data_IF_927610029076
#
_entry.id   IF_927610029076
#
_cell.length_a   1.000
_cell.length_b   1.000
_cell.length_c   1.000
_cell.angle_alpha   90.00
_cell.angle_beta   90.00
_cell.angle_gamma   90.00
#
_symmetry.space_group_name_H-M   'P 1'
#
loop_
_entity.id
_entity.type
_entity.pdbx_description
1 polymer ?
#
# COMPACT_ATOMS: atom_id res chain seq x y z
N UNK A 1 -31.09 76.03 -32.37
CA UNK A 1 -29.92 76.56 -30.78
C UNK A 1 -29.84 74.73 -30.03
N UNK A 2 -29.32 74.86 -29.93
CA UNK A 2 -27.97 74.85 -28.20
C UNK A 2 -28.47 74.39 -27.17
N UNK A 3 -27.95 73.29 -26.76
CA UNK A 3 -27.87 72.55 -25.62
C UNK A 3 -28.22 72.80 -24.68
N UNK A 4 -28.61 72.07 -23.71
CA UNK A 4 -28.29 71.74 -22.44
C UNK A 4 -28.73 70.79 -21.70
N UNK A 5 -27.19 70.13 -21.60
CA UNK A 5 -27.13 68.47 -20.50
C UNK A 5 -27.16 68.83 -19.45
N UNK A 6 -27.86 68.22 -18.58
CA UNK A 6 -27.82 68.57 -17.29
C UNK A 6 -26.86 67.49 -16.35
N UNK A 7 -25.77 67.56 -15.93
CA UNK A 7 -25.12 66.42 -15.66
C UNK A 7 -25.83 65.95 -14.16
N UNK A 8 -25.57 64.50 -13.99
CA UNK A 8 -26.31 63.81 -12.96
C UNK A 8 -24.82 63.63 -12.13
N UNK A 9 -24.73 64.26 -10.99
CA UNK A 9 -24.04 64.37 -10.40
C UNK A 9 -23.64 62.76 -9.84
N UNK A 10 -22.39 62.52 -10.26
CA UNK A 10 -22.18 60.62 -9.38
C UNK A 10 -21.00 61.26 -8.72
N UNK A 11 -21.75 60.97 -7.15
CA UNK A 11 -21.27 60.86 -5.78
C UNK A 11 -21.71 60.60 -4.60
N UNK A 12 -21.87 59.40 -4.56
CA UNK A 12 -22.13 58.74 -3.28
C UNK A 12 -22.32 56.90 -3.44
N UNK A 13 -23.01 56.63 -4.83
CA UNK A 13 -22.98 55.14 -4.85
C UNK A 13 -22.45 54.05 -5.05
N UNK A 14 -21.55 54.47 -5.87
CA UNK A 14 -19.80 54.17 -6.69
C UNK A 14 -19.29 53.52 -5.00
N UNK A 15 -19.22 54.20 -4.01
CA UNK A 15 -18.64 54.27 -2.81
C UNK A 15 -19.06 52.66 -2.30
N UNK A 16 -20.33 52.60 -1.85
CA UNK A 16 -20.69 51.96 -1.53
C UNK A 16 -21.14 50.18 -2.45
N UNK A 17 -20.88 50.80 -3.61
CA UNK A 17 -20.64 49.66 -4.49
C UNK A 17 -19.14 48.98 -4.44
N UNK A 18 -17.94 49.32 -4.53
CA UNK A 18 -17.16 49.46 -3.97
C UNK A 18 -16.66 48.54 -2.52
N UNK A 19 -17.55 49.18 -1.92
CA UNK A 19 -17.21 48.57 -0.51
C UNK A 19 -17.96 47.07 -0.43
N UNK A 20 -18.84 46.69 -0.90
CA UNK A 20 -19.83 45.11 -0.87
C UNK A 20 -19.01 44.98 -1.94
N UNK A 21 -18.36 45.07 -3.39
CA UNK A 21 -17.28 44.03 -3.70
C UNK A 21 -16.25 43.65 -3.31
N UNK A 22 -15.54 44.91 -2.28
CA UNK A 22 -14.02 44.39 -1.63
C UNK A 22 -14.65 43.35 -0.51
N UNK A 23 -16.06 43.82 0.49
CA UNK A 23 -16.40 42.63 0.89
C UNK A 23 -16.60 41.03 0.79
N UNK A 24 -16.98 41.11 -0.55
CA UNK A 24 -17.44 40.16 -1.42
C UNK A 24 -15.76 39.33 -2.12
N UNK A 25 -14.84 40.08 -1.94
CA UNK A 25 -13.38 39.72 -2.09
C UNK A 25 -12.72 38.81 -1.07
N UNK A 26 -13.00 39.55 0.46
CA UNK A 26 -12.50 38.92 1.56
C UNK A 26 -13.50 37.82 2.01
N UNK A 27 -14.48 37.64 1.76
CA UNK A 27 -15.22 36.15 2.02
C UNK A 27 -14.97 35.00 1.07
N UNK A 28 -13.90 35.35 -0.21
CA UNK A 28 -13.65 34.09 -0.84
C UNK A 28 -12.28 33.33 -0.98
N UNK A 29 -11.56 34.44 0.18
CA UNK A 29 -10.03 33.70 0.78
C UNK A 29 -9.99 33.23 1.77
N UNK A 30 -10.27 31.92 1.45
CA UNK A 30 -9.30 30.43 2.74
C UNK A 30 -10.38 30.74 4.08
N UNK A 31 -11.22 29.69 3.64
CA UNK A 31 -11.49 28.45 4.40
C UNK A 31 -11.27 27.36 3.73
N UNK A 32 -10.20 27.14 3.28
CA UNK A 32 -10.47 25.34 2.97
C UNK A 32 -10.36 25.07 4.08
N UNK A 33 -11.68 23.88 3.80
CA UNK A 33 -11.78 23.45 5.33
C UNK A 33 -11.07 22.54 5.35
N UNK A 34 -10.39 23.13 6.58
CA UNK A 34 -9.37 21.58 6.56
C UNK A 34 -9.96 20.84 8.08
N UNK A 35 -10.75 20.04 7.51
CA UNK A 35 -11.40 18.50 8.15
C UNK A 35 -10.95 18.64 9.56
N UNK A 36 -11.31 18.93 10.51
CA UNK A 36 -10.82 19.29 12.26
C UNK A 36 -10.15 17.98 12.25
N UNK A 37 -8.99 17.89 13.02
CA UNK A 37 -8.35 17.06 13.77
C UNK A 37 -8.66 15.52 14.14
N UNK A 38 -8.46 14.76 14.47
CA UNK A 38 -9.07 13.92 15.07
C UNK A 38 -8.35 13.86 16.59
N UNK A 39 -9.11 13.81 17.70
CA UNK A 39 -8.73 13.72 19.22
C UNK A 39 -7.78 12.89 19.32
N UNK A 40 -6.43 13.16 19.89
CA UNK A 40 -5.61 13.01 20.05
C UNK A 40 -4.33 12.74 18.93
N UNK A 41 -4.82 13.50 17.80
CA UNK A 41 -4.02 13.49 16.65
C UNK A 41 -2.09 13.66 16.70
N UNK A 42 -2.16 14.40 18.51
CA UNK A 42 -0.60 14.65 18.39
C UNK A 42 -0.17 13.62 19.15
N UNK A 43 -0.77 12.83 19.46
CA UNK A 43 0.13 11.37 20.54
C UNK A 43 0.76 10.73 19.94
N UNK A 44 1.67 9.74 20.28
CA UNK A 44 2.66 9.34 19.55
C UNK A 44 2.38 8.35 18.42
N UNK A 45 1.33 7.20 19.07
CA UNK A 45 0.88 6.15 18.31
C UNK A 45 0.26 6.89 16.81
N UNK A 46 -0.75 7.97 17.00
CA UNK A 46 -1.55 8.45 16.05
C UNK A 46 -0.19 9.45 14.67
N UNK A 47 0.36 9.89 15.69
CA UNK A 47 2.00 10.76 14.30
C UNK A 47 2.51 9.40 13.91
N UNK A 48 2.41 7.96 14.32
CA UNK A 48 3.16 7.27 13.72
C UNK A 48 2.70 6.61 12.72
N UNK A 49 1.11 6.09 12.60
CA UNK A 49 0.16 6.02 11.77
C UNK A 49 0.59 6.85 10.47
N UNK A 50 0.55 8.31 10.83
CA UNK A 50 0.35 9.46 10.00
C UNK A 50 1.39 9.29 9.33
N UNK A 51 2.42 9.05 9.23
CA UNK A 51 4.07 8.78 9.09
C UNK A 51 4.28 7.64 8.23
N UNK A 52 3.75 6.86 8.12
CA UNK A 52 3.64 5.51 7.33
C UNK A 52 2.71 5.84 6.28
N UNK A 53 2.20 7.24 5.69
CA UNK A 53 1.91 7.46 4.07
C UNK A 53 2.39 8.37 3.40
N UNK A 54 3.85 8.62 4.37
CA UNK A 54 4.63 9.70 3.52
C UNK A 54 5.45 8.50 2.44
N UNK A 55 5.74 7.53 2.82
CA UNK A 55 7.00 5.97 1.66
C UNK A 55 5.68 6.21 0.42
N UNK A 56 4.46 6.09 1.02
CA UNK A 56 3.45 5.50 -0.19
C UNK A 56 3.05 6.37 -1.44
N UNK A 57 3.01 7.63 -0.61
CA UNK A 57 2.92 9.22 -1.18
C UNK A 57 4.00 9.64 -2.60
N UNK A 58 5.05 9.05 -1.75
CA UNK A 58 7.02 9.49 -2.05
C UNK A 58 7.08 8.48 -3.35
N UNK A 59 6.28 7.28 -3.36
CA UNK A 59 6.36 5.87 -4.18
C UNK A 59 7.76 5.07 -3.21
N UNK A 60 8.33 5.27 -2.30
CA UNK A 60 9.09 4.80 -1.80
C UNK A 60 8.76 3.56 -1.23
N UNK A 61 8.45 2.59 -1.87
CA UNK A 61 8.14 1.07 -1.42
C UNK A 61 9.14 0.50 -0.39
N UNK A 62 10.26 0.79 -0.56
CA UNK A 62 11.24 0.37 0.35
C UNK A 62 11.50 0.92 1.94
N UNK A 63 10.73 2.47 1.98
CA UNK A 63 10.43 3.31 2.77
C UNK A 63 9.43 2.57 3.66
N UNK A 64 8.41 2.07 3.01
CA UNK A 64 7.06 1.74 3.15
C UNK A 64 7.21 0.62 4.20
N UNK A 65 8.11 -0.33 3.36
CA UNK A 65 8.59 -1.59 3.85
C UNK A 65 9.06 -1.57 5.55
N UNK A 66 10.46 -0.93 5.34
CA UNK A 66 10.88 0.02 6.54
C UNK A 66 9.96 0.44 7.59
N UNK A 67 9.28 0.81 7.47
CA UNK A 67 8.72 1.83 8.61
C UNK A 67 7.64 1.10 9.28
N UNK A 68 7.19 -0.44 8.83
CA UNK A 68 5.75 -1.49 9.15
C UNK A 68 6.46 -3.01 10.08
N UNK A 69 7.79 -2.62 10.02
CA UNK A 69 8.23 -4.07 10.62
C UNK A 69 9.63 -3.67 11.83
N UNK A 70 9.84 -4.26 12.49
CA UNK A 70 10.89 -4.05 13.50
C UNK A 70 12.67 -4.20 12.27
N UNK A 71 13.79 -3.90 12.63
CA UNK A 71 14.99 -4.34 11.79
C UNK A 71 14.96 -5.14 11.99
N UNK A 72 15.07 -6.07 12.27
CA UNK A 72 15.16 -7.81 13.14
C UNK A 72 13.94 -8.16 11.58
N UNK A 73 12.95 -7.98 11.47
CA UNK A 73 11.93 -8.61 10.89
C UNK A 73 12.04 -8.00 9.36
N UNK A 74 12.39 -6.80 9.33
CA UNK A 74 12.65 -6.61 8.02
C UNK A 74 14.01 -7.44 7.19
N UNK A 75 15.21 -7.53 8.04
CA UNK A 75 16.33 -8.46 7.52
C UNK A 75 15.97 -9.81 7.78
N UNK A 76 15.12 -10.24 8.02
CA UNK A 76 13.94 -11.86 8.29
C UNK A 76 13.52 -11.32 6.40
N UNK A 77 12.94 -10.68 6.49
CA UNK A 77 11.94 -10.99 5.25
C UNK A 77 12.61 -10.67 3.85
N UNK A 78 13.52 -10.20 4.34
CA UNK A 78 14.67 -9.68 2.61
C UNK A 78 14.99 -11.67 2.75
N UNK A 79 15.19 -11.96 3.49
CA UNK A 79 15.82 -13.43 3.43
C UNK A 79 14.87 -14.08 3.16
N UNK A 80 13.60 -14.28 3.48
CA UNK A 80 12.11 -15.04 2.68
C UNK A 80 11.94 -15.05 1.43
N UNK A 81 12.02 -13.90 1.18
CA UNK A 81 12.00 -12.86 -0.48
C UNK A 81 13.17 -13.88 -1.59
N UNK A 82 14.50 -14.31 -1.17
CA UNK A 82 15.16 -14.73 -1.97
C UNK A 82 15.13 -16.28 -1.64
N UNK A 83 14.56 -16.83 -0.37
CA UNK A 83 14.06 -18.53 -0.67
C UNK A 83 12.86 -18.27 -1.23
N UNK A 84 11.74 -17.50 -1.81
CA UNK A 84 10.68 -17.45 -1.80
C UNK A 84 9.62 -17.58 -1.26
N UNK A 85 10.33 -17.73 0.24
CA UNK A 85 8.90 -17.83 0.93
C UNK A 85 8.17 -16.74 1.70
N UNK A 86 8.41 -15.62 0.52
CA UNK A 86 7.85 -14.26 0.84
C UNK A 86 7.80 -13.19 -0.37
N UNK A 87 6.61 -12.79 0.21
CA UNK A 87 6.36 -11.40 -1.32
C UNK A 87 6.03 -10.03 -0.47
N UNK A 88 5.96 -9.94 1.20
CA UNK A 88 5.55 -8.88 1.72
C UNK A 88 6.66 -7.71 1.49
N UNK A 89 6.39 -6.68 1.77
CA UNK A 89 4.97 -6.10 1.74
C UNK A 89 4.11 -5.42 0.16
N UNK A 90 4.43 -6.80 -0.81
CA UNK A 90 3.58 -6.44 -1.91
C UNK A 90 2.38 -7.17 -2.08
N UNK A 91 2.33 -7.86 -0.78
CA UNK A 91 0.79 -8.28 -0.66
C UNK A 91 0.06 -7.54 0.74
N UNK A 92 1.07 -6.76 1.02
CA UNK A 92 0.12 -5.52 1.68
C UNK A 92 -0.67 -4.05 1.00
N UNK A 93 -0.01 -4.14 -0.52
CA UNK A 93 -0.47 -3.28 -1.17
C UNK A 93 -2.07 -3.70 -1.84
N UNK A 94 -2.33 -2.88 -2.10
CA UNK A 94 -3.57 -3.02 -3.29
C UNK A 94 -3.35 -3.42 -4.96
N UNK A 95 -2.04 -4.69 -4.79
CA UNK A 95 -1.81 -5.33 -6.43
C UNK A 95 -2.32 -6.90 -6.41
N UNK A 96 -2.65 -7.43 -7.37
CA UNK A 96 -3.09 -8.41 -7.41
C UNK A 96 -1.99 -9.22 -6.81
N UNK A 97 -2.42 -10.42 -6.24
CA UNK A 97 -1.21 -11.68 -5.43
C UNK A 97 0.05 -11.87 -6.18
N UNK A 98 -0.83 -12.06 -7.54
CA UNK A 98 0.88 -12.49 -8.71
C UNK A 98 1.69 -11.49 -9.71
N UNK A 99 2.12 -10.64 -8.76
CA UNK A 99 2.53 -8.87 -9.59
C UNK A 99 3.81 -9.40 -10.38
N UNK A 100 4.47 -10.52 -10.44
CA UNK A 100 5.34 -11.16 -11.17
C UNK A 100 5.49 -11.27 -12.75
N UNK A 101 3.18 -12.28 -12.53
CA UNK A 101 3.27 -12.65 -13.59
C UNK A 101 2.11 -11.31 -14.53
N UNK A 102 1.47 -10.05 -13.45
CA UNK A 102 1.53 -8.99 -14.46
C UNK A 102 2.52 -8.28 -15.22
N UNK A 103 3.53 -8.45 -14.03
CA UNK A 103 4.76 -7.08 -15.24
C UNK A 103 5.26 -8.42 -15.88
N UNK A 104 4.96 -9.56 -16.07
CA UNK A 104 5.33 -10.64 -17.20
C UNK A 104 4.39 -10.07 -18.42
N UNK A 105 3.60 -10.39 -18.33
CA UNK A 105 2.17 -9.85 -19.03
C UNK A 105 2.38 -8.50 -19.74
N UNK A 106 2.37 -7.31 -18.74
CA UNK A 106 2.40 -5.93 -19.12
C UNK A 106 3.99 -5.34 -20.11
N UNK A 107 4.93 -5.85 -19.86
CA UNK A 107 6.21 -6.59 -20.43
C UNK A 107 6.54 -6.97 -21.51
N UNK A 108 6.05 -7.54 -21.42
CA UNK A 108 6.02 -8.66 -23.06
C UNK A 108 5.91 -8.14 -24.02
N UNK A 109 6.61 -8.27 -25.65
CA UNK A 109 6.70 -7.73 -26.65
C UNK A 109 5.29 -7.49 -26.89
N UNK A 110 4.81 -6.33 -27.83
CA UNK A 110 3.75 -6.00 -28.32
C UNK A 110 2.48 -6.26 -27.43
N UNK A 111 2.69 -5.97 -26.00
CA UNK A 111 1.80 -5.92 -25.19
C UNK A 111 0.65 -4.95 -25.27
N UNK A 112 1.01 -3.89 -25.54
CA UNK A 112 -0.21 -2.61 -26.05
C UNK A 112 -0.82 -2.90 -27.13
N UNK A 113 -0.73 -3.65 -27.91
CA UNK A 113 -1.48 -3.82 -29.10
C UNK A 113 -2.45 -5.17 -28.66
N UNK A 114 -2.07 -5.99 -27.65
CA UNK A 114 -2.59 -7.05 -27.13
C UNK A 114 -3.34 -6.87 -26.39
N UNK A 115 -3.32 -6.41 -25.26
CA UNK A 115 -4.18 -5.89 -24.32
C UNK A 115 -4.99 -4.31 -24.64
N UNK A 116 -5.14 -3.90 -25.98
CA UNK A 116 -5.96 -3.21 -26.03
C UNK A 116 -6.73 -3.19 -27.37
N UNK A 117 -6.46 -4.77 -27.75
CA UNK A 117 -7.54 -5.51 -28.44
C UNK A 117 -8.43 -6.52 -27.89
N UNK A 118 -7.59 -7.06 -26.52
CA UNK A 118 -8.76 -7.46 -25.57
C UNK A 118 -9.76 -6.68 -24.47
N UNK A 119 -8.84 -5.22 -24.37
CA UNK A 119 -10.02 -4.26 -23.76
C UNK A 119 -11.15 -4.15 -24.68
N UNK A 120 -10.91 -3.83 -26.20
CA UNK A 120 -11.71 -3.16 -27.30
C UNK A 120 -12.51 -4.26 -27.46
N UNK A 121 -12.49 -5.90 -27.38
CA UNK A 121 -13.24 -7.03 -27.39
C UNK A 121 -14.51 -7.01 -26.55
N UNK A 122 -13.96 -6.37 -25.11
CA UNK A 122 -14.28 -6.63 -23.59
C UNK A 122 -15.13 -5.81 -23.07
N UNK A 123 -14.38 -4.50 -23.49
CA UNK A 123 -15.24 -3.53 -22.25
C UNK A 123 -15.04 -2.31 -23.22
N UNK A 124 -14.55 -1.76 -24.43
CA UNK A 124 -14.93 -0.98 -25.16
C UNK A 124 -16.47 -0.53 -25.87
N UNK A 125 -17.02 0.89 -24.69
CA UNK A 125 -18.31 1.20 -25.36
C UNK A 125 -19.61 0.55 -24.24
N UNK A 126 -19.14 -1.14 -23.78
CA UNK A 126 -19.80 -1.66 -22.90
C UNK A 126 -20.45 -0.92 -21.30
N UNK A 127 -20.47 0.46 -21.53
CA UNK A 127 -20.30 1.13 -19.74
C UNK A 127 -21.51 0.39 -19.49
N UNK A 128 -22.72 0.92 -19.87
CA UNK A 128 -23.98 0.02 -19.21
C UNK A 128 -23.26 -1.60 -18.48
N UNK A 129 -22.58 -2.28 -18.84
CA UNK A 129 -22.66 -3.41 -18.86
C UNK A 129 -21.50 -3.41 -17.31
N UNK A 130 -20.42 -2.52 -17.79
CA UNK A 130 -19.66 -2.17 -16.34
C UNK A 130 -19.96 -2.18 -15.07
N UNK A 131 -20.97 -0.65 -15.88
CA UNK A 131 -22.03 -0.47 -14.16
C UNK A 131 -22.78 -1.58 -13.36
N UNK A 132 -23.65 -2.29 -14.23
CA UNK A 132 -24.12 -3.10 -13.42
C UNK A 132 -23.23 -4.40 -13.13
N UNK A 133 -22.33 -4.91 -13.56
CA UNK A 133 -21.42 -5.44 -12.74
C UNK A 133 -20.58 -4.92 -11.77
N UNK A 134 -20.64 -3.73 -11.84
CA UNK A 134 -19.90 -3.46 -10.49
C UNK A 134 -20.89 -2.83 -9.33
N UNK A 135 -22.04 -2.57 -9.36
CA UNK A 135 -23.08 -2.50 -8.64
C UNK A 135 -23.54 -3.92 -8.23
N UNK A 136 -23.40 -4.91 -9.27
CA UNK A 136 -23.84 -6.35 -8.63
C UNK A 136 -23.10 -6.81 -7.46
N UNK A 137 -21.56 -6.75 -7.78
CA UNK A 137 -20.46 -6.69 -7.46
C UNK A 137 -20.56 -6.37 -5.83
N UNK A 138 -20.90 -5.11 -5.94
CA UNK A 138 -20.71 -4.57 -4.51
C UNK A 138 -21.87 -5.16 -3.69
N UNK A 139 -22.40 -4.94 -3.88
CA UNK A 139 -24.22 -6.06 -3.11
C UNK A 139 -23.92 -6.79 -3.04
N UNK A 140 -23.24 -7.86 -3.90
CA UNK A 140 -23.04 -9.45 -3.54
C UNK A 140 -22.14 -8.94 -2.60
N UNK A 141 -20.91 -8.51 -2.63
CA UNK A 141 -19.78 -8.16 -1.87
C UNK A 141 -20.11 -7.64 0.02
N UNK A 142 -20.59 -6.88 -0.22
CA UNK A 142 -21.34 -6.71 0.83
C UNK A 142 -21.95 -7.50 1.61
N UNK A 143 -23.09 -8.51 0.63
CA UNK A 143 -23.95 -9.15 1.49
C UNK A 143 -22.60 -10.46 2.22
N UNK A 144 -22.20 -10.99 1.27
CA UNK A 144 -21.21 -11.88 1.89
C UNK A 144 -20.02 -11.70 2.92
N UNK A 145 -19.76 -9.98 3.24
CA UNK A 145 -19.18 -9.71 4.11
C UNK A 145 -19.59 -9.83 5.49
N UNK A 146 -21.21 -9.55 5.57
CA UNK A 146 -22.13 -9.19 6.79
C UNK A 146 -22.27 -10.61 6.91
N UNK A 147 -22.48 -11.69 6.06
CA UNK A 147 -22.26 -13.04 6.49
C UNK A 147 -21.05 -13.65 7.29
N UNK A 148 -20.24 -13.46 6.99
CA UNK A 148 -19.10 -14.04 7.65
C UNK A 148 -18.82 -13.38 9.08
N UNK A 149 -18.70 -14.35 9.84
CA UNK A 149 -18.43 -14.25 11.45
C UNK A 149 -17.30 -14.54 11.47
N UNK A 150 -16.31 -14.85 11.57
CA UNK A 150 -14.46 -14.81 11.00
C UNK A 150 -14.49 -13.57 11.29
N UNK A 151 -14.81 -12.03 10.73
CA UNK A 151 -14.15 -10.82 10.75
C UNK A 151 -14.71 -10.59 12.27
N UNK A 152 -13.72 -9.72 12.88
CA UNK A 152 -14.32 -8.45 13.94
C UNK A 152 -14.99 -7.67 13.55
N UNK A 153 -15.81 -7.33 14.21
CA UNK A 153 -17.43 -6.54 13.70
C UNK A 153 -16.56 -5.06 13.29
N UNK A 154 -15.36 -4.59 13.50
CA UNK A 154 -15.04 -3.59 13.28
C UNK A 154 -14.20 -3.32 12.07
N UNK A 155 -13.78 -4.59 11.54
CA UNK A 155 -12.57 -4.94 10.47
C UNK A 155 -14.29 -4.97 9.82
N UNK A 156 -15.20 -6.02 9.47
CA UNK A 156 -15.82 -6.21 9.34
C UNK A 156 -16.70 -4.99 8.19
N UNK A 157 -16.87 -3.84 9.30
CA UNK A 157 -17.59 -2.41 8.99
C UNK A 157 -16.87 -1.77 8.11
N UNK A 158 -15.24 -1.92 8.07
CA UNK A 158 -14.03 -1.34 7.47
C UNK A 158 -14.29 -1.88 5.95
N UNK A 159 -14.33 -2.88 5.68
CA UNK A 159 -14.16 -3.93 4.56
C UNK A 159 -15.60 -3.42 3.79
N UNK A 160 -16.76 -3.32 4.44
CA UNK A 160 -17.80 -2.62 3.75
C UNK A 160 -17.96 -1.59 3.36
N UNK A 161 -17.29 -0.58 4.01
CA UNK A 161 -16.98 1.15 3.27
C UNK A 161 -16.27 0.73 2.26
N UNK A 162 -15.36 -0.23 1.98
CA UNK A 162 -14.39 -0.45 1.16
C UNK A 162 -14.92 -0.86 -0.10
N UNK A 163 -15.97 -1.85 0.27
CA UNK A 163 -16.48 -2.24 -1.25
C UNK A 163 -17.52 -1.49 -1.77
N UNK A 164 -18.24 -0.80 -0.47
CA UNK A 164 -19.40 0.23 -1.38
C UNK A 164 -18.45 1.35 -1.97
N UNK A 165 -17.36 2.08 -1.23
CA UNK A 165 -17.03 3.26 -1.90
C UNK A 165 -15.78 2.66 -3.30
N UNK A 166 -15.82 1.55 -3.57
CA UNK A 166 -15.37 1.01 -5.14
C UNK A 166 -15.56 0.50 -5.87
N UNK A 167 -16.97 0.33 -5.38
CA UNK A 167 -18.30 -0.52 -6.69
C UNK A 167 -18.92 1.12 -6.58
N UNK A 168 -19.27 1.89 -6.21
CA UNK A 168 -19.88 3.08 -6.35
C UNK A 168 -19.08 4.16 -7.40
N UNK A 169 -17.84 3.80 -7.42
CA UNK A 169 -16.33 4.90 -8.36
C UNK A 169 -16.42 3.69 -9.65
N UNK A 170 -16.57 2.61 -9.31
CA UNK A 170 -16.77 1.78 -10.46
C UNK A 170 -18.04 1.78 -11.05
N UNK A 171 -18.97 2.16 -10.82
CA UNK A 171 -20.27 1.98 -11.48
C UNK A 171 -20.36 3.64 -12.71
N UNK A 172 -19.54 4.28 -12.05
CA UNK A 172 -19.47 5.84 -12.65
C UNK A 172 -18.34 6.23 -13.52
N UNK A 173 -16.88 5.65 -12.87
CA UNK A 173 -15.68 5.67 -14.01
C UNK A 173 -15.97 5.58 -15.43
N UNK A 174 -15.28 5.87 -16.09
CA UNK A 174 -15.16 5.84 -17.45
C UNK A 174 -14.37 4.68 -18.12
N UNK A 175 -14.41 3.88 -17.52
CA UNK A 175 -14.03 2.43 -17.68
C UNK A 175 -14.42 1.39 -18.93
N UNK A 176 -15.12 2.10 -19.88
CA UNK A 176 -15.48 1.56 -21.09
C UNK A 176 -14.89 2.98 -22.14
N UNK A 177 -13.99 4.05 -21.16
CA UNK A 177 -13.52 4.55 -22.79
C UNK A 177 -12.27 4.56 -23.33
N UNK A 178 -12.32 3.81 -24.90
CA UNK A 178 -11.53 3.50 -25.57
C UNK A 178 -9.77 4.55 -25.08
N UNK A 179 -10.41 5.60 -25.67
CA UNK A 179 -9.05 7.05 -25.41
C UNK A 179 -8.25 6.52 -23.97
N UNK A 180 -8.92 6.79 -22.99
CA UNK A 180 -8.34 6.22 -21.70
C UNK A 180 -7.79 5.34 -21.63
N UNK A 181 -8.48 4.12 -22.16
CA UNK A 181 -7.73 2.80 -21.92
C UNK A 181 -6.32 2.68 -22.53
N UNK A 182 -6.40 3.38 -24.34
CA UNK A 182 -5.33 3.11 -24.99
C UNK A 182 -4.12 3.81 -24.06
N UNK A 183 -4.52 5.00 -23.40
CA UNK A 183 -3.22 5.96 -22.89
C UNK A 183 -2.90 4.98 -21.46
N UNK A 184 -3.61 4.48 -21.05
CA UNK A 184 -3.44 4.18 -19.53
C UNK A 184 -2.44 2.44 -19.78
N UNK A 185 -2.73 1.74 -20.95
CA UNK A 185 -1.95 0.91 -21.38
C UNK A 185 -0.81 0.65 -21.43
N UNK A 186 -0.64 1.86 -22.40
CA UNK A 186 1.00 2.71 -22.55
C UNK A 186 1.33 2.61 -21.54
N UNK A 187 1.00 3.65 -20.35
CA UNK A 187 2.10 3.82 -19.23
C UNK A 187 1.95 3.12 -18.71
N UNK A 188 1.26 1.97 -18.10
CA UNK A 188 1.08 0.72 -17.32
C UNK A 188 2.45 0.34 -18.30
N UNK A 189 2.10 -0.24 -19.32
CA UNK A 189 3.51 -1.27 -20.28
C UNK A 189 4.57 -0.57 -20.09
N UNK A 190 5.10 0.40 -20.28
CA UNK A 190 6.40 1.51 -20.23
C UNK A 190 6.44 1.22 -18.90
N UNK A 191 6.07 1.53 -17.58
CA UNK A 191 6.68 1.36 -16.36
C UNK A 191 6.53 -0.15 -16.11
N UNK A 192 5.90 -0.85 -16.50
CA UNK A 192 6.25 -2.35 -15.73
C UNK A 192 7.98 -2.59 -17.01
N UNK A 193 8.19 -2.32 -18.06
CA UNK A 193 9.33 -2.75 -18.63
C UNK A 193 10.29 -2.06 -18.00
N UNK A 194 10.06 -1.10 -17.31
CA UNK A 194 11.16 -0.51 -16.81
C UNK A 194 11.54 -0.72 -15.18
N UNK A 195 10.82 -1.72 -15.12
CA UNK A 195 10.74 -2.26 -13.65
C UNK A 195 11.87 -3.68 -13.72
N UNK A 196 12.37 -3.62 -14.99
CA UNK A 196 13.12 -5.02 -15.77
C UNK A 196 12.22 -6.47 -14.95
N UNK A 197 11.55 -6.81 -14.42
CA UNK A 197 10.70 -7.69 -13.50
C UNK A 197 10.15 -7.99 -14.80
N UNK A 198 10.27 -9.33 -15.07
CA UNK A 198 9.30 -10.20 -15.83
C UNK A 198 8.40 -11.57 -15.12
N UNK A 199 8.94 -11.70 -14.02
CA UNK A 199 8.39 -13.08 -13.31
C UNK A 199 8.78 -12.66 -11.71
N UNK A 200 7.39 -13.94 -11.13
CA UNK A 200 8.39 -14.03 -9.70
C UNK A 200 9.42 -14.43 -9.44
N UNK A 201 10.34 -15.10 -10.38
CA UNK A 201 11.70 -15.94 -10.55
C UNK A 201 12.45 -14.02 -10.19
N UNK A 202 12.36 -13.67 -10.80
CA UNK A 202 12.92 -12.43 -11.04
C UNK A 202 12.84 -11.57 -9.74
N UNK A 203 11.75 -11.27 -8.83
CA UNK A 203 11.25 -11.00 -7.54
C UNK A 203 12.31 -11.46 -6.49
N UNK A 204 12.23 -12.87 -6.83
CA UNK A 204 13.05 -13.86 -5.97
C UNK A 204 14.49 -13.70 -6.09
N UNK A 205 15.04 -13.72 -6.89
CA UNK A 205 16.62 -13.12 -7.71
C UNK A 205 16.86 -11.51 -7.02
N UNK A 206 16.28 -10.81 -7.23
CA UNK A 206 16.56 -9.10 -6.91
C UNK A 206 16.78 -9.26 -5.57
N UNK A 207 15.80 -10.05 -4.99
CA UNK A 207 15.48 -9.49 -3.48
C UNK A 207 14.41 -8.44 -3.15
N UNK A 208 13.97 -8.64 -1.94
CA UNK A 208 13.01 -7.79 -1.05
C UNK A 208 12.81 -6.27 -1.56
N UNK A 209 14.43 -5.87 -1.03
CA UNK A 209 14.84 -4.20 -1.55
C UNK A 209 15.00 -3.85 -3.04
N UNK A 210 15.78 -4.29 -3.71
CA UNK A 210 15.90 -4.04 -5.32
C UNK A 210 14.81 -4.45 -5.90
N UNK A 211 13.97 -5.22 -5.22
CA UNK A 211 12.06 -5.11 -6.26
C UNK A 211 11.49 -4.03 -5.93
N UNK A 212 11.54 -3.82 -4.85
CA UNK A 212 10.33 -2.53 -4.25
C UNK A 212 11.27 -1.40 -4.82
N UNK A 213 12.67 -1.32 -4.89
CA UNK A 213 12.93 0.03 -5.03
C UNK A 213 12.67 0.31 -6.82
N UNK A 214 12.83 -1.15 -7.67
CA UNK A 214 12.36 -0.71 -9.31
C UNK A 214 10.31 -0.88 -9.50
N UNK A 215 9.75 -1.32 -8.71
CA UNK A 215 8.59 -1.24 -8.11
C UNK A 215 8.01 0.37 -8.14
N UNK A 216 8.93 1.32 -7.46
CA UNK A 216 8.27 2.54 -6.76
C UNK A 216 7.65 3.77 -8.20
N UNK A 217 9.00 3.29 -9.27
CA UNK A 217 8.03 4.23 -10.57
C UNK A 217 6.78 3.61 -11.14
N UNK A 218 6.39 2.05 -11.22
CA UNK A 218 5.85 1.57 -11.27
C UNK A 218 4.15 1.62 -10.42
N UNK A 219 4.68 1.74 -9.08
CA UNK A 219 3.74 1.85 -8.51
C UNK A 219 3.09 3.74 -8.36
N UNK A 220 3.98 4.26 -9.12
CA UNK A 220 3.38 5.79 -9.36
C UNK A 220 2.47 5.70 -10.81
N UNK A 221 3.33 5.23 -11.34
CA UNK A 221 2.25 5.15 -12.84
C UNK A 221 0.81 4.65 -12.55
N UNK A 222 0.97 3.72 -11.95
CA UNK A 222 -0.34 2.55 -11.29
C UNK A 222 -1.32 4.04 -10.74
N UNK A 223 -1.05 4.65 -9.84
CA UNK A 223 -2.11 5.73 -9.17
C UNK A 223 -2.22 6.74 -10.15
N UNK A 224 -1.18 7.33 -11.00
CA UNK A 224 -1.84 8.11 -12.23
C UNK A 224 -2.55 7.83 -12.96
N UNK A 225 -2.85 6.31 -12.98
CA UNK A 225 -3.69 5.55 -14.22
C UNK A 225 -4.91 5.59 -12.86
N UNK A 226 -5.26 5.03 -11.98
CA UNK A 226 -6.21 5.57 -10.48
C UNK A 226 -6.66 6.72 -11.06
N UNK A 227 -6.04 7.69 -10.68
CA UNK A 227 -6.38 8.78 -10.66
C UNK A 227 -6.79 9.70 -11.87
N UNK A 228 -6.45 9.21 -13.25
CA UNK A 228 -7.42 9.52 -15.31
C UNK A 228 -8.61 8.94 -15.06
N UNK A 229 -8.86 7.81 -13.78
CA UNK A 229 -10.12 7.15 -13.75
C UNK A 229 -11.04 8.15 -12.54
N UNK A 230 -10.63 8.93 -11.96
CA UNK A 230 -10.95 9.50 -10.56
C UNK A 230 -10.93 9.24 -9.48
N UNK A 231 -9.73 8.14 -9.18
CA UNK A 231 -9.26 7.58 -7.59
C UNK A 231 -8.15 7.80 -7.87
N UNK A 232 -7.90 8.85 -6.92
CA UNK A 232 -6.77 9.43 -6.31
C UNK A 232 -6.18 8.77 -5.07
N UNK A 233 -5.60 7.79 -5.01
CA UNK A 233 -4.95 7.28 -3.84
C UNK A 233 -3.59 8.36 -3.35
N UNK A 234 -3.51 9.22 -3.54
CA UNK A 234 -2.47 10.42 -3.13
C UNK A 234 -3.00 11.57 -2.54
N UNK A 235 -4.40 11.69 -3.21
CA UNK A 235 -5.48 12.50 -2.24
C UNK A 235 -5.87 11.81 -1.02
N UNK A 236 -6.08 10.45 -1.09
CA UNK A 236 -6.67 9.95 0.50
C UNK A 236 -5.61 9.80 1.17
N UNK A 237 -4.55 9.52 0.99
CA UNK A 237 -3.00 9.54 1.39
C UNK A 237 -2.75 10.91 2.43
N UNK A 238 -3.20 11.87 1.20
CA UNK A 238 -2.63 13.53 1.62
C UNK A 238 -3.63 13.75 2.92
N UNK A 239 -4.52 13.42 2.97
CA UNK A 239 -6.11 13.53 3.97
C UNK A 239 -6.02 12.71 4.92
N UNK A 240 -5.41 11.56 5.05
CA UNK A 240 -5.51 10.40 6.26
C UNK A 240 -5.81 11.49 7.48
N UNK A 241 -6.34 11.42 8.37
CA UNK A 241 -6.20 12.07 9.51
C UNK A 241 -6.19 10.66 10.64
N UNK A 242 -5.09 10.96 11.56
CA UNK A 242 -5.44 9.91 12.64
C UNK A 242 -5.82 10.40 14.04
N UNK A 243 -5.62 9.61 14.75
CA UNK A 243 -6.47 10.27 16.16
C UNK A 243 -6.53 8.79 17.51
N UNK A 244 -5.71 9.04 18.77
CA UNK A 244 -5.53 8.12 19.50
C UNK A 244 -6.81 7.76 20.21
N UNK A 245 -7.61 6.84 20.32
CA UNK A 245 -8.90 6.14 20.89
C UNK A 245 -8.44 5.88 22.68
N UNK A 246 -7.33 5.54 22.47
CA UNK A 246 -6.88 4.78 24.04
C UNK A 246 -5.57 4.37 23.56
N UNK A 247 -4.74 4.63 24.97
CA UNK A 247 -3.39 3.95 25.32
C UNK A 247 -3.36 2.91 26.42
N UNK A 248 -2.40 2.03 26.48
CA UNK A 248 -2.57 1.28 27.67
C UNK A 248 -0.97 0.49 27.50
N UNK A 249 -0.08 1.39 27.87
CA UNK A 249 1.52 0.66 28.44
C UNK A 249 1.65 0.86 26.76
N UNK A 250 2.33 -0.29 26.13
CA UNK A 250 2.72 -0.76 25.08
C UNK A 250 1.74 -1.16 23.55
N UNK A 251 0.39 -0.63 24.66
CA UNK A 251 -0.98 -0.81 23.47
C UNK A 251 -1.56 0.06 22.94
N UNK A 252 -1.98 0.22 21.81
CA UNK A 252 -2.99 1.85 21.70
C UNK A 252 -3.94 1.18 20.52
N UNK A 253 -5.28 2.07 20.36
CA UNK A 253 -6.26 1.73 19.31
C UNK A 253 -5.96 3.56 18.84
N UNK A 254 -5.89 3.07 17.64
CA UNK A 254 -5.93 4.68 16.83
C UNK A 254 -6.97 4.71 15.80
N UNK A 255 -8.09 5.58 15.39
CA UNK A 255 -8.68 6.32 14.38
C UNK A 255 -8.26 6.56 13.17
N UNK A 256 -8.29 5.87 12.30
CA UNK A 256 -8.22 6.71 11.02
C UNK A 256 -9.46 6.86 10.41
N UNK A 257 -8.81 8.23 9.74
CA UNK A 257 -10.03 8.80 8.63
C UNK A 257 -9.58 9.16 7.13
N UNK A 258 -9.98 8.86 5.94
CA UNK A 258 -9.31 9.46 4.75
C UNK A 258 -10.70 9.52 3.33
N UNK A 259 -10.81 9.94 2.94
CA UNK A 259 -11.34 10.04 1.61
C UNK A 259 -11.14 9.01 0.99
N UNK A 260 -11.99 8.08 0.21
CA UNK A 260 -11.89 7.43 -1.00
C UNK A 260 -12.81 7.03 -1.73
N UNK A 261 -12.95 7.98 -3.28
CA UNK A 261 -13.68 8.28 -4.16
C UNK A 261 -14.52 9.67 -3.42
N UNK A 262 -15.68 8.88 -3.32
CA UNK A 262 -16.70 9.96 -3.23
C UNK A 262 -17.15 9.99 -1.38
N UNK A 263 -16.65 8.75 -0.98
CA UNK A 263 -16.70 8.17 0.66
C UNK A 263 -15.78 8.57 1.55
N UNK A 264 -15.91 8.73 2.49
CA UNK A 264 -15.21 9.04 3.49
C UNK A 264 -15.35 7.59 4.44
N UNK A 265 -13.49 6.75 4.45
CA UNK A 265 -13.54 5.82 5.01
C UNK A 265 -12.85 6.01 6.54
N UNK A 266 -13.83 5.46 7.84
CA UNK A 266 -13.41 5.20 8.65
C UNK A 266 -12.89 4.22 9.77
N UNK A 267 -11.98 3.47 10.19
CA UNK A 267 -11.35 2.53 11.36
C UNK A 267 -10.62 2.73 11.82
N UNK A 268 -10.48 1.76 12.78
CA UNK A 268 -9.97 1.47 14.08
C UNK A 268 -8.84 0.99 13.76
N UNK A 269 -7.29 1.32 14.40
CA UNK A 269 -6.32 0.02 14.13
C UNK A 269 -5.70 -0.05 15.55
N UNK A 270 -5.57 -1.18 15.57
CA UNK A 270 -5.02 -1.29 16.74
C UNK A 270 -3.09 -1.79 17.05
N UNK A 271 -2.71 -0.98 17.52
CA UNK A 271 -0.89 -0.88 17.74
C UNK A 271 0.00 -1.55 18.89
N UNK A 272 0.99 -1.52 18.40
CA UNK A 272 1.81 -2.87 19.70
C UNK A 272 3.56 -1.39 19.52
N UNK A 273 3.85 -1.33 20.49
CA UNK A 273 5.49 -0.40 20.73
C UNK A 273 6.02 -2.04 21.07
N UNK A 274 7.46 -1.53 19.93
CA UNK A 274 8.21 -2.67 20.12
C UNK A 274 9.71 -1.71 19.66
N UNK A 275 10.77 -1.94 20.77
CA UNK A 275 12.17 -1.36 20.37
C UNK A 275 11.69 0.22 20.16
N UNK A 276 10.70 0.89 21.06
CA UNK A 276 10.30 2.25 20.96
C UNK A 276 9.40 2.80 20.01
N UNK A 277 9.43 2.09 19.00
CA UNK A 277 8.36 2.40 17.67
C UNK A 277 6.87 1.83 17.83
N UNK A 278 6.30 2.49 16.85
CA UNK A 278 4.90 1.85 16.96
C UNK A 278 4.27 1.10 15.69
N UNK A 279 3.72 0.17 15.61
CA UNK A 279 3.58 -0.76 14.62
C UNK A 279 1.90 -1.11 14.75
N UNK A 280 1.23 -1.23 13.64
CA UNK A 280 0.10 -2.12 13.09
C UNK A 280 0.24 -3.43 14.00
N UNK A 281 -0.39 -3.75 14.90
CA UNK A 281 -0.54 -5.08 15.46
C UNK A 281 -0.81 -6.40 14.22
N UNK A 282 -2.04 -5.86 13.64
CA UNK A 282 -2.12 -6.80 12.30
C UNK A 282 -0.62 -7.16 11.64
N UNK A 283 -0.50 -6.30 11.25
CA UNK A 283 1.23 -6.37 10.04
C UNK A 283 2.30 -7.56 11.06
N UNK A 284 2.26 -7.25 12.07
CA UNK A 284 3.44 -7.87 13.12
C UNK A 284 3.06 -9.30 13.61
N UNK A 285 1.78 -9.46 13.52
CA UNK A 285 1.06 -10.80 14.05
C UNK A 285 1.33 -11.52 12.25
N UNK A 286 1.06 -10.79 11.27
CA UNK A 286 0.52 -11.47 9.81
C UNK A 286 2.25 -11.61 9.42
N UNK A 287 3.19 -10.82 9.61
CA UNK A 287 4.88 -11.45 9.17
C UNK A 287 5.72 -12.15 10.67
N UNK A 288 4.85 -12.46 11.86
CA UNK A 288 5.57 -13.08 12.46
C UNK A 288 4.58 -14.65 11.85
N UNK A 289 3.84 -14.77 11.50
CA UNK A 289 3.00 -15.72 10.94
C UNK A 289 4.11 -16.27 9.82
N UNK A 290 4.07 -15.54 8.85
CA UNK A 290 5.33 -15.69 7.91
C UNK A 290 6.69 -16.45 7.86
N UNK A 291 6.88 -15.48 8.92
CA UNK A 291 8.72 -15.62 9.35
C UNK A 291 8.33 -17.14 10.21
N UNK A 292 8.07 -17.70 10.73
CA UNK A 292 7.33 -18.91 11.67
C UNK A 292 7.25 -20.25 10.78
N UNK A 293 6.59 -19.62 9.42
CA UNK A 293 6.16 -21.05 8.69
C UNK A 293 7.55 -20.87 7.37
N UNK A 294 7.96 -20.02 7.34
CA UNK A 294 9.66 -20.53 6.25
C UNK A 294 10.31 -21.31 6.96
N UNK A 295 10.93 -22.30 5.94
CA UNK A 295 11.88 -23.20 6.76
C UNK A 295 12.80 -22.09 7.15
N UNK A 296 13.52 -22.49 8.29
CA UNK A 296 14.89 -21.94 9.08
C UNK A 296 16.02 -22.86 7.78
N UNK A 297 16.47 -21.81 7.03
CA UNK A 297 17.82 -22.13 6.20
C UNK A 297 18.39 -22.15 7.67
N UNK A 298 19.60 -23.92 6.95
CA UNK A 298 20.81 -23.65 7.64
C UNK A 298 21.42 -22.69 7.89
N UNK A 299 22.14 -22.36 9.75
CA UNK A 299 22.71 -20.98 9.66
C UNK A 299 24.15 -21.88 8.70
N UNK A 300 25.28 -21.53 8.59
CA UNK A 300 26.53 -22.13 8.32
C UNK A 300 27.20 -22.23 9.46
N UNK A 301 27.17 -23.51 9.58
CA UNK A 301 27.40 -24.05 11.57
C UNK A 301 29.03 -23.31 11.44
N UNK A 302 29.31 -22.47 12.40
CA UNK A 302 30.65 -22.17 12.79
C UNK A 302 31.30 -22.58 14.09
N UNK A 303 31.66 -24.06 13.46
CA UNK A 303 32.16 -25.33 14.40
C UNK A 303 32.56 -26.77 12.88
N UNK A 304 33.08 -26.37 12.20
CA UNK A 304 33.84 -27.49 11.90
C UNK A 304 35.25 -27.28 11.67
N UNK A 305 36.01 -27.49 13.26
CA UNK A 305 37.33 -27.72 13.07
C UNK A 305 38.02 -28.69 11.90
N UNK A 306 39.48 -27.94 11.53
CA UNK A 306 39.96 -29.28 10.74
C UNK A 306 40.25 -30.31 11.48
N UNK A 307 40.09 -31.44 10.77
CA UNK A 307 40.28 -32.51 10.73
C UNK A 307 41.77 -32.91 11.55
N UNK A 308 42.36 -32.92 12.41
CA UNK A 308 43.82 -33.52 12.81
C UNK A 308 43.83 -34.80 11.92
N UNK A 309 45.45 -35.52 11.62
CA UNK A 309 45.09 -36.55 11.17
C UNK A 309 45.44 -37.82 12.21
N UNK A 310 45.03 -38.98 12.29
CA UNK A 310 45.24 -39.98 13.28
C UNK A 310 46.74 -40.52 13.41
N UNK A 311 47.65 -40.43 14.81
CA UNK A 311 48.17 -41.04 14.81
C UNK A 311 48.65 -42.45 15.12
N UNK A 312 49.78 -42.75 14.24
CA UNK A 312 50.58 -44.36 13.90
C UNK A 312 50.21 -44.70 14.83
N UNK A 313 49.82 -46.61 15.50
CA UNK A 313 50.02 -47.14 16.26
C UNK A 313 51.55 -47.65 17.02
N UNK A 314 51.82 -47.62 18.37
CA UNK A 314 53.14 -48.28 18.65
C UNK A 314 53.41 -49.85 19.13
N UNK A 315 54.69 -50.34 19.28
CA UNK A 315 54.60 -51.95 19.37
C UNK A 315 54.42 -52.00 20.66
N UNK A 316 54.16 -52.97 21.31
CA UNK A 316 54.11 -54.02 22.43
C UNK A 316 55.19 -54.21 23.06
N UNK A 317 54.91 -53.97 24.47
CA UNK A 317 55.81 -53.86 25.46
C UNK A 317 55.60 -55.39 25.95
N UNK A 318 56.27 -56.55 26.05
CA UNK A 318 56.08 -57.78 27.09
C UNK A 318 56.57 -57.14 28.37
N UNK A 319 55.57 -57.95 29.07
CA UNK A 319 55.78 -58.58 30.88
C UNK A 319 54.60 -59.01 31.11
N UNK A 320 54.59 -60.25 31.65
CA UNK A 320 55.42 -61.05 31.99
C UNK A 320 54.74 -62.02 33.39
N UNK A 321 54.73 -63.44 33.23
CA UNK A 321 54.30 -64.32 34.46
C UNK A 321 53.99 -63.92 35.73
N UNK A 322 53.40 -64.40 36.15
CA UNK A 322 53.17 -66.26 36.88
C UNK A 322 51.93 -66.03 38.01
N UNK A 323 51.61 -67.68 38.49
CA UNK A 323 51.76 -68.84 38.35
C UNK A 323 50.41 -69.62 38.85
N UNK A 324 50.68 -71.26 38.05
CA UNK A 324 50.10 -72.17 38.42
C UNK A 324 48.72 -72.93 39.11
N UNK A 325 48.81 -74.00 38.39
CA UNK A 325 47.80 -75.25 39.34
C UNK A 325 46.70 -75.48 37.82
N UNK A 326 46.54 -76.65 37.43
CA UNK A 326 46.83 -78.30 37.90
C UNK A 326 47.48 -78.63 37.13
#
# INVERSE_FOLDING_TARGET
MRMSLSTVRAGRFQSIAWVLLAALCASSCQRSDTAAALPGATAEPAAAMQSMTTPLRRNDLVAYARIRVTPAQYTQLEAAWRSGASRWPLTELPLPSEVGNLLGTLSAPGAERQLQQAFDAQLAGQAQGIRQAAQSLGQFGVQYLRSRNDYQPEQRAHYVQLVDALSAWAATAPLADRARAKASITDLVTAARATGIGSDADLQRLGMEESLRRLGPFWAAAKQVLERYGLSLDTSLDALRTGLIKQEGERAQVRLRYPLAAHDIDLTIALLKREGHWYPQQTQDEVQALLSAAPAAPLPDAAAAPDTPPAAPAPPAATGQRPAGR
#
